data_IF_989445483202
#
_entry.id   IF_989445483202
#
_cell.length_a   1.000
_cell.length_b   1.000
_cell.length_c   1.000
_cell.angle_alpha   90.00
_cell.angle_beta   90.00
_cell.angle_gamma   90.00
#
_symmetry.space_group_name_H-M   'P 1'
#
loop_
_entity.id
_entity.type
_entity.pdbx_description
1 polymer ?
#
# COMPACT_ATOMS: atom_id res chain seq x y z
N UNK A 1 -15.57 -3.54 -14.48
CA UNK A 1 -14.54 -3.81 -13.67
C UNK A 1 -13.00 -3.77 -14.47
N UNK A 2 -12.89 -4.89 -14.74
CA UNK A 2 -11.61 -5.00 -16.28
C UNK A 2 -11.18 -3.90 -16.74
N UNK A 3 -12.04 -3.16 -17.19
CA UNK A 3 -11.62 -1.87 -18.05
C UNK A 3 -11.15 -0.99 -17.35
N UNK A 4 -11.60 -0.63 -15.95
CA UNK A 4 -11.61 0.03 -14.69
C UNK A 4 -9.86 -0.15 -13.88
N UNK A 5 -9.63 -1.48 -13.70
CA UNK A 5 -8.38 -2.27 -13.04
C UNK A 5 -7.65 -2.39 -14.09
N UNK A 6 -7.31 -1.90 -15.21
CA UNK A 6 -6.38 -2.34 -15.94
C UNK A 6 -6.27 -3.75 -16.35
N UNK A 7 -7.03 -4.92 -15.94
CA UNK A 7 -6.26 -5.54 -15.88
C UNK A 7 -6.09 -6.84 -17.24
N UNK A 8 -7.25 -6.32 -18.32
CA UNK A 8 -7.23 -7.08 -19.60
C UNK A 8 -5.85 -7.49 -20.10
N UNK A 9 -5.85 -8.88 -20.43
CA UNK A 9 -4.67 -9.12 -21.32
C UNK A 9 -4.79 -8.70 -22.47
N UNK A 10 -4.24 -7.87 -23.23
CA UNK A 10 -4.59 -7.61 -24.31
C UNK A 10 -4.57 -8.77 -25.47
N UNK A 11 -3.93 -9.42 -25.48
CA UNK A 11 -3.57 -10.27 -26.75
C UNK A 11 -3.21 -11.49 -26.51
N UNK A 12 -4.22 -11.79 -25.13
CA UNK A 12 -4.25 -13.51 -24.77
C UNK A 12 -5.75 -13.88 -24.95
N UNK A 13 -6.85 -13.21 -25.86
CA UNK A 13 -8.51 -13.47 -25.75
C UNK A 13 -9.12 -13.90 -24.41
N UNK A 14 -10.34 -14.47 -24.52
CA UNK A 14 -11.24 -14.17 -23.44
C UNK A 14 -11.59 -16.20 -23.41
N UNK A 15 -11.41 -16.69 -22.26
CA UNK A 15 -11.94 -17.68 -21.23
C UNK A 15 -13.35 -17.93 -21.65
N UNK A 16 -13.83 -18.62 -22.91
CA UNK A 16 -15.48 -18.90 -22.88
C UNK A 16 -16.01 -20.26 -23.14
N UNK A 17 -17.07 -20.70 -22.98
CA UNK A 17 -17.25 -22.65 -23.72
C UNK A 17 -16.67 -22.74 -25.09
N UNK A 18 -16.56 -21.91 -25.82
CA UNK A 18 -16.30 -21.95 -27.22
C UNK A 18 -14.70 -21.69 -27.77
N UNK A 19 -14.36 -21.11 -26.42
CA UNK A 19 -12.15 -20.49 -26.39
C UNK A 19 -12.13 -21.04 -25.19
N UNK A 20 -11.51 -22.28 -24.43
CA UNK A 20 -10.73 -22.09 -23.56
C UNK A 20 -9.25 -22.45 -23.23
N UNK A 21 -8.74 -22.07 -24.29
CA UNK A 21 -7.54 -21.27 -24.45
C UNK A 21 -7.27 -19.34 -24.05
N UNK A 22 -8.21 -19.24 -23.92
CA UNK A 22 -8.18 -17.72 -23.74
C UNK A 22 -8.03 -17.41 -22.26
N UNK A 23 -6.92 -16.67 -21.70
CA UNK A 23 -6.59 -15.89 -20.70
C UNK A 23 -7.23 -14.91 -19.95
N UNK A 24 -8.34 -14.05 -20.42
CA UNK A 24 -9.10 -13.10 -19.70
C UNK A 24 -10.21 -14.16 -18.89
N UNK A 25 -10.49 -14.30 -18.21
CA UNK A 25 -12.01 -14.69 -17.55
C UNK A 25 -12.88 -13.82 -16.80
N UNK A 26 -13.45 -13.45 -17.32
CA UNK A 26 -14.59 -12.69 -17.15
C UNK A 26 -15.60 -13.19 -15.63
N UNK A 27 -15.59 -13.17 -14.57
CA UNK A 27 -16.43 -13.72 -13.34
C UNK A 27 -17.38 -13.43 -13.22
N UNK A 28 -18.18 -11.38 -13.88
CA UNK A 28 -19.07 -10.70 -13.16
C UNK A 28 -18.68 -10.09 -12.43
N UNK A 29 -19.83 -9.38 -11.41
CA UNK A 29 -19.97 -9.07 -10.45
C UNK A 29 -20.27 -10.13 -9.40
N UNK A 30 -19.20 -11.15 -8.70
CA UNK A 30 -18.73 -12.26 -8.04
C UNK A 30 -17.49 -12.17 -7.13
N UNK A 31 -17.30 -11.52 -7.39
CA UNK A 31 -15.53 -11.34 -6.04
C UNK A 31 -15.65 -12.49 -5.14
N UNK A 32 -16.21 -13.24 -4.16
CA UNK A 32 -16.04 -14.22 -3.58
C UNK A 32 -16.03 -15.28 -4.34
N UNK A 33 -16.72 -15.72 -5.21
CA UNK A 33 -16.74 -16.79 -6.80
C UNK A 33 -15.11 -16.83 -7.34
N UNK A 34 -15.41 -15.32 -7.64
CA UNK A 34 -13.91 -15.09 -8.72
C UNK A 34 -12.46 -15.58 -7.84
N UNK A 35 -12.72 -15.20 -6.34
CA UNK A 35 -11.75 -15.42 -5.80
C UNK A 35 -11.36 -16.78 -5.61
N UNK A 36 -12.30 -17.61 -5.55
CA UNK A 36 -12.39 -19.32 -4.60
C UNK A 36 -12.18 -19.91 -5.87
N UNK A 37 -12.65 -19.38 -7.23
CA UNK A 37 -12.26 -20.22 -8.53
C UNK A 37 -11.05 -19.88 -8.72
N UNK A 38 -10.23 -18.26 -8.50
CA UNK A 38 -8.98 -18.19 -8.38
C UNK A 38 -7.79 -19.38 -7.62
N UNK A 39 -8.50 -19.10 -6.43
CA UNK A 39 -7.59 -20.33 -5.59
C UNK A 39 -7.35 -21.43 -6.29
N UNK A 40 -8.51 -22.28 -6.67
CA UNK A 40 -9.10 -23.91 -7.54
C UNK A 40 -7.74 -23.71 -8.68
N UNK A 41 -7.98 -22.75 -9.25
CA UNK A 41 -6.50 -22.66 -10.64
C UNK A 41 -5.15 -22.72 -10.16
N UNK A 42 -4.79 -22.10 -9.01
CA UNK A 42 -3.86 -22.18 -8.33
C UNK A 42 -3.48 -23.51 -7.78
N UNK A 43 -4.38 -23.91 -7.02
CA UNK A 43 -4.15 -25.25 -6.07
C UNK A 43 -3.89 -26.31 -7.43
N UNK A 44 -4.47 -25.87 -8.33
CA UNK A 44 -4.24 -27.52 -9.51
C UNK A 44 -3.08 -27.11 -10.04
N UNK A 45 -2.17 -25.79 -10.06
CA UNK A 45 -1.02 -25.98 -10.60
C UNK A 45 -0.84 -25.70 -11.84
N UNK A 46 0.29 -25.00 -12.77
CA UNK A 46 0.41 -24.78 -13.92
C UNK A 46 -0.18 -24.00 -14.73
N UNK A 47 -0.59 -22.60 -14.03
CA UNK A 47 -1.25 -21.79 -13.90
C UNK A 47 -0.66 -20.82 -13.19
N UNK A 48 -0.26 -19.24 -13.06
CA UNK A 48 -0.40 -17.69 -12.30
C UNK A 48 -1.39 -17.20 -12.48
N UNK A 49 -2.64 -17.36 -11.53
CA UNK A 49 -4.00 -16.45 -11.71
C UNK A 49 -3.99 -15.84 -10.82
N UNK A 50 -4.71 -14.37 -11.36
CA UNK A 50 -5.04 -13.51 -10.53
C UNK A 50 -6.43 -13.34 -10.37
N UNK A 51 -7.40 -12.43 -9.33
CA UNK A 51 -8.47 -11.74 -9.75
C UNK A 51 -8.36 -10.47 -9.41
N UNK A 52 -9.23 -9.96 -9.83
CA UNK A 52 -9.56 -8.17 -9.82
C UNK A 52 -10.57 -7.88 -9.01
N UNK A 53 -10.21 -6.45 -7.81
CA UNK A 53 -11.67 -5.76 -8.04
C UNK A 53 -11.06 -4.51 -7.52
N UNK A 54 -12.48 -3.15 -6.96
CA UNK A 54 -11.90 -2.24 -6.10
C UNK A 54 -11.66 -2.94 -4.72
N UNK A 55 -10.93 -2.07 -4.19
CA UNK A 55 -10.33 -2.39 -2.88
C UNK A 55 -11.30 -2.76 -1.72
N UNK A 56 -11.94 -1.73 -1.69
CA UNK A 56 -13.66 -1.41 -0.72
C UNK A 56 -14.40 -2.71 -1.13
N UNK A 57 -14.04 -3.41 -2.37
CA UNK A 57 -14.85 -4.98 -2.42
C UNK A 57 -13.73 -5.83 -1.92
N UNK A 58 -12.72 -6.15 -1.35
CA UNK A 58 -12.25 -7.23 -0.62
C UNK A 58 -12.62 -7.81 0.52
N UNK A 59 -13.65 -6.91 1.44
CA UNK A 59 -14.62 -7.30 1.93
C UNK A 59 -15.39 -8.68 1.95
N UNK A 60 -15.86 -8.52 0.62
CA UNK A 60 -16.49 -9.65 0.05
C UNK A 60 -15.74 -11.04 -0.58
N UNK A 61 -14.50 -10.61 -1.03
CA UNK A 61 -13.41 -11.64 -0.76
C UNK A 61 -12.75 -12.39 0.39
N UNK A 62 -13.14 -11.50 1.61
CA UNK A 62 -11.70 -11.45 2.89
C UNK A 62 -11.63 -13.02 3.02
N UNK A 63 -12.89 -14.26 3.19
CA UNK A 63 -12.95 -15.67 3.44
C UNK A 63 -12.07 -15.99 2.21
N UNK A 64 -11.68 -16.05 0.60
CA UNK A 64 -11.27 -16.37 -0.18
C UNK A 64 -9.44 -16.41 0.18
N UNK A 65 -9.26 -15.09 0.49
CA UNK A 65 -8.06 -14.52 0.67
C UNK A 65 -7.22 -15.08 1.89
N UNK A 66 -7.95 -15.50 2.95
CA UNK A 66 -7.89 -16.28 3.87
C UNK A 66 -7.33 -17.36 4.06
N UNK A 67 -8.51 -18.38 3.07
CA UNK A 67 -8.20 -19.68 2.25
C UNK A 67 -7.02 -19.89 1.88
N UNK A 68 -6.63 -19.21 0.59
CA UNK A 68 -5.36 -18.67 0.21
C UNK A 68 -3.99 -18.82 0.93
N UNK A 69 -4.08 -18.14 1.57
CA UNK A 69 -3.02 -17.83 3.03
C UNK A 69 -2.93 -19.23 3.99
N UNK A 70 -4.32 -19.83 4.34
CA UNK A 70 -4.31 -20.85 5.21
C UNK A 70 -3.73 -22.24 4.05
N UNK A 71 -3.50 -22.16 2.85
CA UNK A 71 -3.34 -22.93 1.73
C UNK A 71 -2.14 -22.69 0.81
N UNK A 72 -1.30 -21.49 1.74
CA UNK A 72 0.08 -21.97 1.22
C UNK A 72 -0.18 -21.52 -0.25
N UNK A 73 -1.17 -20.73 -1.20
CA UNK A 73 -0.97 -20.78 -2.53
C UNK A 73 -1.05 -19.41 -2.97
N UNK A 74 0.02 -19.67 -3.93
CA UNK A 74 -0.05 -17.85 -4.33
C UNK A 74 -0.75 -17.69 -5.59
N UNK A 75 -2.14 -17.23 -4.93
CA UNK A 75 -3.28 -16.33 -5.56
C UNK A 75 -2.57 -15.02 -5.45
N UNK A 76 -2.92 -14.17 -6.90
CA UNK A 76 -2.71 -12.71 -6.43
C UNK A 76 -4.08 -11.93 -6.61
N UNK A 77 -4.42 -10.89 -5.90
CA UNK A 77 -5.28 -10.38 -5.36
C UNK A 77 -5.12 -8.64 -6.08
N UNK A 78 -5.38 -8.44 -7.24
CA UNK A 78 -5.50 -6.99 -7.33
C UNK A 78 -6.52 -6.13 -7.71
N UNK A 79 -6.12 -5.19 -6.56
CA UNK A 79 -6.88 -4.29 -5.93
C UNK A 79 -6.72 -2.92 -5.92
N UNK A 80 -7.38 -2.26 -7.16
CA UNK A 80 -7.47 -0.70 -7.74
C UNK A 80 -8.42 -0.07 -6.78
N UNK A 81 -8.35 1.32 -6.47
CA UNK A 81 -9.24 2.34 -6.08
C UNK A 81 -8.87 2.37 -4.63
N UNK A 82 -7.95 2.68 -3.88
CA UNK A 82 -6.87 2.28 -2.43
C UNK A 82 -7.50 2.82 -1.64
N UNK A 83 -7.87 4.36 -1.91
CA UNK A 83 -8.07 5.12 -0.57
C UNK A 83 -9.78 6.06 -1.08
N UNK A 84 -9.49 7.05 0.00
CA UNK A 84 -10.48 8.90 -0.33
C UNK A 84 -10.21 9.24 -1.73
N UNK A 85 -9.21 9.02 -2.50
CA UNK A 85 -8.83 9.55 -3.59
C UNK A 85 -10.13 9.21 -4.57
N UNK A 86 -10.61 7.82 -4.76
CA UNK A 86 -12.27 7.75 -5.17
C UNK A 86 -13.19 8.79 -5.50
N UNK A 87 -12.76 9.65 -4.36
CA UNK A 87 -13.89 10.95 -4.28
C UNK A 87 -15.51 10.97 -4.94
N UNK A 88 -15.55 11.06 -5.95
CA UNK A 88 -17.18 10.95 -6.52
C UNK A 88 -17.70 9.56 -5.92
N UNK A 89 -17.55 8.81 -5.90
CA UNK A 89 -18.39 7.47 -5.85
C UNK A 89 -18.52 7.49 -3.92
N UNK A 90 -17.52 7.58 -3.02
CA UNK A 90 -18.11 8.59 -1.76
C UNK A 90 -17.66 7.47 -0.60
N UNK A 91 -18.27 7.19 0.42
CA UNK A 91 -17.85 6.46 1.09
C UNK A 91 -18.43 5.19 1.51
N UNK A 92 -19.11 4.53 0.22
CA UNK A 92 -19.39 3.47 -0.03
C UNK A 92 -18.31 2.38 -0.86
N UNK A 93 -17.14 3.45 -1.28
CA UNK A 93 -16.54 2.70 -2.38
C UNK A 93 -15.10 3.37 -2.63
N UNK A 94 -14.91 4.09 -1.11
CA UNK A 94 -13.43 4.45 -0.59
C UNK A 94 -12.90 3.96 1.05
N UNK A 95 -12.17 3.01 0.34
CA UNK A 95 -11.11 1.92 1.56
C UNK A 95 -10.76 2.74 2.44
N UNK A 96 -10.53 2.35 3.79
CA UNK A 96 -10.07 3.03 5.63
C UNK A 96 -9.54 1.98 5.66
N UNK A 97 -10.37 0.71 6.40
CA UNK A 97 -9.65 -0.50 7.14
C UNK A 97 -9.06 -1.26 6.55
N UNK A 98 -9.67 -1.50 5.11
CA UNK A 98 -9.06 -2.32 4.15
C UNK A 98 -7.42 -2.80 4.18
N UNK A 99 -6.86 -2.25 4.17
CA UNK A 99 -5.07 -2.05 4.27
C UNK A 99 -4.79 -3.10 5.60
N UNK A 100 -5.50 -2.05 6.69
CA UNK A 100 -5.29 -2.77 8.61
C UNK A 100 -5.83 -4.60 8.22
N UNK A 101 -6.78 -4.74 7.28
CA UNK A 101 -7.55 -5.69 7.82
C UNK A 101 -6.99 -6.66 6.95
N UNK A 102 -6.47 -6.39 5.55
CA UNK A 102 -5.18 -7.35 4.56
C UNK A 102 -4.10 -7.71 5.39
N UNK A 103 -3.25 -6.61 6.10
CA UNK A 103 -2.18 -6.79 6.98
C UNK A 103 -2.14 -7.68 8.18
N UNK A 104 -3.14 -7.99 8.26
CA UNK A 104 -3.30 -8.69 9.82
C UNK A 104 -3.61 -10.14 9.67
N UNK A 105 -3.92 -10.54 8.12
CA UNK A 105 -4.12 -12.12 7.62
C UNK A 105 -2.90 -12.16 8.09
N UNK A 106 -2.44 -13.45 8.27
CA UNK A 106 -1.68 -14.22 8.71
C UNK A 106 -1.16 -15.07 7.28
N UNK A 107 0.06 -14.96 6.95
CA UNK A 107 0.45 -15.42 5.71
C UNK A 107 0.05 -14.84 4.40
N UNK A 108 -0.44 -13.49 4.64
CA UNK A 108 -0.49 -12.58 3.34
C UNK A 108 -0.09 -11.81 2.93
N UNK A 109 0.95 -11.55 2.01
CA UNK A 109 2.07 -9.76 1.62
C UNK A 109 0.79 -8.80 0.87
N UNK A 110 1.12 -7.95 1.34
CA UNK A 110 0.24 -6.53 0.93
C UNK A 110 1.46 -5.61 0.61
N UNK A 111 1.21 -5.50 -1.08
CA UNK A 111 1.88 -4.62 -1.55
C UNK A 111 1.34 -3.26 -1.84
N UNK A 112 1.43 -1.90 -1.37
CA UNK A 112 0.50 -0.59 -1.62
C UNK A 112 2.22 0.00 -2.30
N UNK A 113 2.56 0.27 -3.35
CA UNK A 113 3.53 0.73 -4.36
C UNK A 113 3.43 2.12 -4.47
N UNK A 114 4.67 2.87 -4.71
CA UNK A 114 4.88 4.37 -4.37
C UNK A 114 4.42 4.75 -6.22
N UNK A 115 4.41 4.14 -6.59
CA UNK A 115 4.62 4.33 -7.80
C UNK A 115 4.58 3.40 -9.29
N UNK A 116 5.32 3.63 -10.64
CA UNK A 116 5.55 3.01 -11.52
C UNK A 116 6.49 1.74 -11.03
N UNK A 117 7.53 2.05 -10.74
CA UNK A 117 9.00 1.74 -10.17
C UNK A 117 8.94 0.71 -9.18
N UNK A 118 7.99 1.13 -8.10
CA UNK A 118 7.88 0.14 -7.18
C UNK A 118 7.10 -0.84 -7.28
N UNK A 119 6.15 -0.40 -8.43
CA UNK A 119 4.87 -1.57 -8.97
C UNK A 119 5.62 -2.37 -9.78
N UNK A 120 6.99 -2.84 -10.30
CA UNK A 120 7.13 -3.01 -11.26
C UNK A 120 8.10 -4.00 -9.88
N UNK A 121 9.01 -3.06 -9.30
CA UNK A 121 9.69 -4.57 -8.08
C UNK A 121 8.88 -5.45 -7.21
N UNK A 122 7.67 -4.88 -7.09
CA UNK A 122 6.53 -5.52 -6.38
C UNK A 122 6.06 -6.83 -7.53
N UNK A 123 5.93 -6.62 -8.64
CA UNK A 123 5.38 -7.60 -9.65
C UNK A 123 6.67 -8.52 -9.94
N UNK A 124 7.80 -8.33 -9.42
CA UNK A 124 8.93 -8.96 -9.58
C UNK A 124 8.82 -9.88 -8.64
N UNK A 125 8.85 -9.48 -7.06
CA UNK A 125 8.47 -9.98 -5.95
C UNK A 125 7.59 -11.23 -5.91
N UNK A 126 6.16 -10.67 -6.51
CA UNK A 126 4.93 -11.66 -6.43
C UNK A 126 5.12 -12.80 -7.53
N UNK A 127 5.95 -12.52 -8.75
CA UNK A 127 6.40 -13.80 -9.63
C UNK A 127 7.50 -15.00 -9.08
N UNK A 128 8.01 -14.44 -8.23
CA UNK A 128 8.87 -15.21 -7.07
C UNK A 128 8.62 -16.29 -6.07
N UNK A 129 7.11 -15.72 -5.62
CA UNK A 129 6.41 -16.12 -4.68
C UNK A 129 5.15 -17.50 -5.09
N UNK A 130 5.90 -18.27 -4.20
CA UNK A 130 5.07 -19.53 -4.58
C UNK A 130 4.25 -20.18 -3.08
N UNK A 131 4.52 -19.81 -2.06
CA UNK A 131 3.95 -20.18 -0.51
C UNK A 131 2.82 -19.62 0.08
N UNK A 132 2.70 -18.36 -0.40
CA UNK A 132 1.56 -17.30 0.17
C UNK A 132 1.06 -16.36 -0.50
N UNK A 133 -0.65 -16.41 -0.57
CA UNK A 133 -1.05 -14.75 -1.68
C UNK A 133 -0.02 -13.55 -1.53
N UNK A 134 -0.39 -12.66 -2.60
CA UNK A 134 0.10 -11.45 -3.03
C UNK A 134 -1.45 -10.58 -2.64
N UNK A 135 -1.20 -9.81 -2.37
CA UNK A 135 -2.15 -8.38 -2.53
C UNK A 135 -0.94 -7.68 -3.48
N UNK A 136 -1.79 -6.91 -4.51
CA UNK A 136 -1.19 -5.68 -5.15
C UNK A 136 -2.06 -4.53 -4.95
N UNK A 137 -2.14 -3.42 -4.16
CA UNK A 137 -2.77 -2.13 -3.71
C UNK A 137 -2.47 -1.07 -5.15
N UNK A 138 -3.32 -0.67 -6.06
CA UNK A 138 -3.13 0.30 -6.46
C UNK A 138 -4.10 1.61 -6.21
N UNK A 139 -3.72 2.70 -7.17
CA UNK A 139 -4.42 4.11 -6.91
C UNK A 139 -5.36 4.44 -7.85
N UNK A 140 -6.36 4.95 -8.08
CA UNK A 140 -7.32 5.10 -9.12
C UNK A 140 -6.79 6.52 -9.71
N UNK A 141 -5.83 7.48 -9.10
CA UNK A 141 -5.45 8.60 -9.49
C UNK A 141 -4.10 8.86 -10.10
N UNK A 142 -3.73 9.19 -10.91
CA UNK A 142 -2.22 9.33 -11.55
C UNK A 142 -1.14 9.63 -10.04
N UNK A 143 -0.08 8.95 -10.34
CA UNK A 143 0.75 9.27 -9.21
C UNK A 143 2.38 9.45 -10.01
N UNK A 144 3.17 10.55 -9.68
CA UNK A 144 4.40 10.89 -9.78
C UNK A 144 5.35 9.97 -10.36
N UNK A 145 5.85 9.94 -11.06
CA UNK A 145 6.90 8.88 -11.11
C UNK A 145 8.61 8.95 -10.63
N UNK A 146 8.90 8.95 -9.64
CA UNK A 146 9.70 9.30 -8.45
C UNK A 146 11.27 8.73 -9.11
N UNK A 147 12.20 9.21 -8.97
CA UNK A 147 13.49 9.26 -9.63
C UNK A 147 14.24 8.56 -8.31
N UNK A 148 13.57 8.80 -7.06
CA UNK A 148 14.55 7.95 -6.02
C UNK A 148 14.06 6.54 -5.60
N UNK A 149 13.03 5.72 -6.50
CA UNK A 149 12.46 4.68 -6.61
C UNK A 149 13.22 3.64 -7.18
N UNK A 150 14.00 4.45 -8.25
CA UNK A 150 14.82 3.73 -9.22
C UNK A 150 15.74 2.55 -9.00
N UNK A 151 15.41 1.45 -8.52
CA UNK A 151 15.77 0.17 -7.94
C UNK A 151 15.62 0.33 -6.13
N UNK A 152 14.84 0.94 -6.13
CA UNK A 152 13.19 0.32 -4.81
C UNK A 152 13.88 -0.95 -4.75
N UNK A 153 13.95 -1.33 -2.93
CA UNK A 153 14.02 -2.36 -2.70
C UNK A 153 12.97 -2.61 -1.74
N UNK A 154 12.05 -2.84 -2.75
CA UNK A 154 10.89 -3.16 -2.23
C UNK A 154 10.62 -5.13 -1.62
N UNK A 155 11.72 -5.46 -2.16
CA UNK A 155 11.72 -6.97 -1.53
C UNK A 155 11.76 -6.60 0.09
N UNK A 156 12.40 -5.95 0.48
CA UNK A 156 12.45 -5.61 1.88
C UNK A 156 11.48 -4.86 2.78
N UNK A 157 9.87 -4.81 2.10
CA UNK A 157 9.09 -4.10 2.37
C UNK A 157 9.34 -2.84 2.94
N UNK A 158 10.24 -2.18 3.21
CA UNK A 158 10.94 -0.68 3.81
C UNK A 158 11.84 -0.57 3.77
N UNK A 159 12.09 1.04 3.15
CA UNK A 159 13.77 1.28 2.68
C UNK A 159 13.60 2.73 2.76
N UNK A 160 14.54 3.03 3.03
CA UNK A 160 14.86 5.05 2.88
C UNK A 160 15.10 5.22 1.70
N UNK A 161 14.22 6.33 1.35
CA UNK A 161 13.72 6.53 -0.03
C UNK A 161 14.58 8.19 -0.39
N UNK A 162 14.46 8.34 1.11
CA UNK A 162 15.37 9.71 1.44
C UNK A 162 15.94 10.12 2.29
N UNK A 163 17.47 9.87 2.77
CA UNK A 163 18.13 9.61 3.55
C UNK A 163 18.46 10.88 4.23
N UNK A 164 18.71 10.86 5.45
CA UNK A 164 18.86 12.31 6.30
C UNK A 164 20.35 12.78 6.33
N UNK A 165 21.18 13.41 6.63
CA UNK A 165 22.18 14.17 6.03
C UNK A 165 22.97 13.68 7.47
N UNK A 166 22.41 13.41 8.59
CA UNK A 166 22.98 12.64 9.62
C UNK A 166 23.09 11.12 10.25
N UNK A 167 23.38 10.87 10.88
CA UNK A 167 22.87 9.22 10.89
C UNK A 167 22.12 9.05 12.21
N UNK A 168 21.41 9.93 12.96
CA UNK A 168 21.14 10.27 14.03
C UNK A 168 19.95 11.54 13.69
N UNK A 169 18.86 11.32 12.79
CA UNK A 169 17.65 12.59 12.04
C UNK A 169 17.15 12.85 13.85
N UNK A 170 16.52 14.25 13.28
CA UNK A 170 15.31 14.92 14.14
C UNK A 170 14.47 13.78 13.83
N UNK A 171 13.73 13.61 13.01
CA UNK A 171 13.04 12.70 12.49
C UNK A 171 12.84 11.89 11.55
N UNK A 172 11.63 10.39 11.33
CA UNK A 172 11.37 9.84 10.79
C UNK A 172 9.94 9.96 9.93
N UNK A 173 9.82 10.50 8.61
CA UNK A 173 8.20 10.27 7.85
C UNK A 173 8.16 9.08 7.20
N UNK A 174 7.59 7.91 7.24
CA UNK A 174 7.24 6.59 6.94
C UNK A 174 5.99 7.02 6.27
N UNK A 175 5.76 6.50 5.13
CA UNK A 175 4.48 6.73 3.96
C UNK A 175 4.61 5.12 3.14
N UNK A 176 2.89 5.14 2.93
CA UNK A 176 3.17 3.73 1.48
C UNK A 176 2.01 4.87 0.57
N UNK A 177 2.24 3.74 -0.91
CA UNK A 177 1.87 4.23 -1.51
C UNK A 177 1.57 5.90 -2.05
N UNK A 178 0.50 6.43 -2.61
CA UNK A 178 0.27 7.65 -2.84
C UNK A 178 1.05 8.73 -2.14
N UNK A 179 0.78 8.23 -0.59
CA UNK A 179 1.60 9.40 0.45
C UNK A 179 2.89 9.49 0.31
N UNK A 180 3.68 8.62 -0.71
CA UNK A 180 5.44 8.99 -0.25
C UNK A 180 5.52 10.20 -1.46
N UNK A 181 4.89 10.62 -2.37
CA UNK A 181 5.60 11.75 -2.70
C UNK A 181 4.70 13.20 -1.78
N UNK A 182 4.09 12.43 -1.27
CA UNK A 182 3.73 13.92 -0.17
C UNK A 182 4.32 13.88 1.22
N UNK A 183 5.05 12.65 1.74
CA UNK A 183 6.53 12.91 2.34
C UNK A 183 7.75 13.24 1.63
N UNK A 184 7.48 13.24 0.81
CA UNK A 184 9.06 13.90 0.12
C UNK A 184 9.29 15.61 0.24
N UNK A 185 7.82 15.85 -0.19
CA UNK A 185 7.14 17.49 -0.14
C UNK A 185 7.28 18.28 1.65
N UNK A 186 6.82 17.13 1.81
CA UNK A 186 7.28 17.78 3.74
C UNK A 186 8.74 17.68 4.46
N UNK A 187 9.02 16.51 3.64
CA UNK A 187 10.49 16.45 4.21
C UNK A 187 11.64 18.15 3.74
N UNK A 188 11.43 18.75 2.39
CA UNK A 188 11.48 19.67 1.90
C UNK A 188 11.30 21.09 2.18
N UNK A 189 10.07 20.74 3.10
CA UNK A 189 9.58 22.17 3.69
C UNK A 189 9.57 22.14 5.27
N UNK A 190 9.62 21.16 5.76
CA UNK A 190 10.57 21.11 7.17
C UNK A 190 11.89 21.36 6.83
N UNK A 191 13.00 20.86 6.13
CA UNK A 191 14.18 21.54 6.22
C UNK A 191 14.28 22.51 5.58
N UNK A 192 13.82 23.61 5.01
CA UNK A 192 13.91 24.90 5.24
C UNK A 192 12.73 25.61 5.78
N UNK A 193 12.35 25.41 7.13
CA UNK A 193 11.49 26.05 7.67
C UNK A 193 12.40 25.99 9.16
N UNK A 194 12.71 24.90 9.26
CA UNK A 194 13.29 24.34 10.98
C UNK A 194 14.56 24.05 10.70
N UNK A 195 15.28 23.75 9.99
CA UNK A 195 16.57 23.44 9.50
C UNK A 195 16.30 21.60 10.20
N UNK A 196 15.48 21.14 9.91
CA UNK A 196 15.60 19.68 10.46
C UNK A 196 16.35 18.98 9.82
N UNK A 197 16.71 18.02 10.46
CA UNK A 197 17.32 16.53 9.78
C UNK A 197 16.51 15.57 9.37
N UNK A 198 15.78 15.27 8.53
CA UNK A 198 14.75 14.44 8.28
C UNK A 198 14.83 13.07 7.14
N UNK A 199 14.58 12.29 7.60
CA UNK A 199 14.46 10.65 7.06
C UNK A 199 13.36 10.55 6.39
N UNK A 200 13.18 10.07 5.04
CA UNK A 200 11.94 9.14 4.81
C UNK A 200 11.76 8.05 4.14
N UNK A 201 11.22 7.13 4.53
CA UNK A 201 11.03 5.72 4.23
C UNK A 201 9.71 5.76 3.71
N UNK A 202 10.17 4.68 2.73
CA UNK A 202 8.65 4.40 1.94
C UNK A 202 8.43 3.03 2.56
N UNK A 203 7.33 1.99 2.62
CA UNK A 203 6.93 1.12 2.98
C UNK A 203 5.47 0.38 2.53
N UNK A 204 6.32 -0.13 1.05
CA UNK A 204 5.11 -0.75 0.18
C UNK A 204 4.78 -1.86 1.13
N UNK A 205 5.42 -2.81 2.05
CA UNK A 205 4.83 -4.22 2.40
C UNK A 205 5.10 -4.06 3.90
N UNK A 206 4.24 -3.72 4.96
CA UNK A 206 4.82 -4.08 6.57
C UNK A 206 4.85 -5.64 6.83
N UNK A 207 4.45 -6.14 5.90
CA UNK A 207 5.03 -7.86 6.10
C UNK A 207 6.19 -8.19 5.76
N UNK A 208 6.60 -7.98 4.89
CA UNK A 208 7.71 -8.08 4.37
C UNK A 208 9.30 -7.19 5.13
N UNK A 209 8.88 -6.04 5.53
CA UNK A 209 9.46 -5.58 6.47
C UNK A 209 9.94 -6.23 7.69
N UNK A 210 8.50 -6.53 8.06
CA UNK A 210 8.58 -7.49 9.82
C UNK A 210 9.11 -8.68 9.30
N UNK A 211 9.81 -9.50 8.37
CA UNK A 211 10.33 -10.67 7.92
C UNK A 211 11.96 -10.18 8.34
N UNK A 212 12.33 -8.80 8.14
CA UNK A 212 14.00 -8.36 7.82
C UNK A 212 14.58 -8.79 8.90
N UNK A 213 15.78 -8.95 8.93
CA UNK A 213 16.77 -8.86 10.49
C UNK A 213 16.60 -7.94 11.15
N UNK A 214 16.44 -8.20 12.58
CA UNK A 214 16.94 -7.00 13.62
C UNK A 214 17.69 -5.60 13.19
N UNK A 215 18.78 -6.06 12.53
CA UNK A 215 19.75 -5.34 12.19
C UNK A 215 19.11 -3.94 10.96
N UNK A 216 18.53 -4.97 10.01
CA UNK A 216 17.91 -3.99 8.79
C UNK A 216 16.91 -2.93 9.09
N UNK A 217 15.88 -3.83 10.24
CA UNK A 217 15.14 -3.00 10.61
C UNK A 217 15.61 -2.06 11.85
N UNK A 218 16.68 -1.98 12.17
CA UNK A 218 17.04 -0.87 13.07
C UNK A 218 18.21 0.41 12.13
N UNK A 219 18.46 -0.56 11.09
CA UNK A 219 19.27 0.77 9.80
C UNK A 219 17.94 1.54 9.08
N UNK A 220 16.80 0.98 9.18
CA UNK A 220 15.65 1.83 8.63
C UNK A 220 14.86 2.57 9.63
N UNK A 221 14.75 2.30 10.99
CA UNK A 221 14.20 2.57 12.05
C UNK A 221 14.86 2.52 13.08
N UNK A 222 15.80 3.17 13.31
CA UNK A 222 16.83 3.25 14.46
C UNK A 222 16.15 3.49 16.10
N UNK A 223 16.10 2.86 17.01
CA UNK A 223 15.33 2.65 18.06
C UNK A 223 15.25 4.66 18.59
N UNK A 224 16.75 4.65 18.86
CA UNK A 224 16.59 5.89 19.23
C UNK A 224 16.18 7.39 18.48
N UNK A 225 15.69 7.09 17.22
CA UNK A 225 14.75 8.09 17.20
C UNK A 225 13.41 7.91 17.09
N UNK A 226 12.84 8.91 18.09
CA UNK A 226 11.51 8.52 18.53
C UNK A 226 10.35 9.61 17.93
N UNK A 227 10.80 10.78 17.23
CA UNK A 227 9.54 11.70 16.55
C UNK A 227 9.62 10.77 14.98
N UNK A 228 8.49 10.01 15.02
CA UNK A 228 7.76 9.42 13.60
C UNK A 228 6.78 9.93 13.48
N UNK A 229 6.77 9.96 11.94
CA UNK A 229 5.41 10.18 11.39
C UNK A 229 4.94 9.22 10.45
N UNK A 230 4.32 8.65 10.66
CA UNK A 230 3.64 7.84 9.33
C UNK A 230 2.79 8.80 8.93
N UNK A 231 2.02 8.56 7.40
CA UNK A 231 1.54 9.23 6.01
C UNK A 231 0.74 8.26 5.48
N UNK A 232 -0.57 7.63 6.09
CA UNK A 232 -1.07 6.58 4.85
C UNK A 232 -2.47 7.26 4.76
N UNK A 233 -2.92 7.62 3.78
CA UNK A 233 -4.51 7.34 3.62
C UNK A 233 -5.68 6.07 4.00
N UNK A 234 -5.44 5.56 4.99
CA UNK A 234 -5.76 4.04 5.66
C UNK A 234 -6.15 4.29 6.93
N UNK A 235 -6.37 3.64 7.78
CA UNK A 235 -6.83 3.46 9.09
C UNK A 235 -5.35 2.96 9.88
N UNK A 236 -5.08 4.24 10.73
CA UNK A 236 -3.89 4.38 11.81
C UNK A 236 -3.52 3.26 12.14
N UNK A 237 -4.05 2.13 12.63
CA UNK A 237 -3.58 1.12 13.93
C UNK A 237 -2.79 0.40 13.68
N UNK A 238 -2.15 -0.06 12.27
CA UNK A 238 -1.10 -0.42 11.77
C UNK A 238 0.27 0.36 11.95
N UNK A 239 0.14 1.42 11.78
CA UNK A 239 1.46 2.42 11.93
C UNK A 239 1.84 2.63 13.68
N UNK A 240 0.91 2.34 14.62
CA UNK A 240 1.72 2.63 15.86
C UNK A 240 2.68 1.35 16.20
N UNK A 241 2.74 0.43 15.57
CA UNK A 241 4.04 -0.41 15.87
C UNK A 241 5.04 0.18 15.68
N UNK A 242 5.01 1.09 14.60
CA UNK A 242 6.36 1.77 13.84
C UNK A 242 6.70 3.20 14.38
N UNK A 243 5.73 3.94 14.66
CA UNK A 243 5.99 5.03 15.22
C UNK A 243 5.96 5.38 16.71
N UNK A 244 5.41 4.62 17.82
CA UNK A 244 5.45 4.16 18.93
C UNK A 244 4.61 4.85 19.71
N UNK A 245 4.77 5.31 20.95
CA UNK A 245 3.88 5.79 21.62
C UNK A 245 4.25 7.59 21.43
N UNK A 246 5.28 7.97 21.05
CA UNK A 246 5.99 9.48 21.01
C UNK A 246 5.50 10.00 19.33
N UNK A 247 5.31 8.86 18.13
CA UNK A 247 4.66 9.16 17.16
C UNK A 247 3.53 9.67 16.98
N UNK A 248 3.56 9.78 15.71
CA UNK A 248 2.24 10.49 15.69
C UNK A 248 1.43 9.49 14.11
N UNK A 249 0.57 9.51 13.56
CA UNK A 249 0.13 8.98 12.20
C UNK A 249 -1.14 10.08 11.51
N UNK A 250 -0.71 10.47 10.52
CA UNK A 250 -1.52 11.03 9.82
C UNK A 250 -2.21 10.35 9.21
N UNK A 251 -3.64 9.97 9.23
CA UNK A 251 -4.65 8.39 8.54
C UNK A 251 -5.51 8.98 8.52
N UNK A 252 -6.38 8.07 8.48
CA UNK A 252 -7.93 7.97 8.61
C UNK A 252 -8.34 7.05 9.56
N UNK A 253 -9.17 7.40 10.33
CA UNK A 253 -10.27 6.28 11.37
C UNK A 253 -11.93 6.77 11.60
N UNK A 254 -12.12 7.59 10.27
CA UNK A 254 -13.71 7.76 9.90
C UNK A 254 -14.20 7.48 8.39
N UNK A 255 -15.40 7.19 8.92
CA UNK A 255 -15.73 6.99 6.78
C UNK A 255 -15.30 8.21 6.16
N UNK A 256 -15.44 8.25 4.50
CA UNK A 256 -14.91 9.38 3.82
C UNK A 256 -16.19 10.11 3.36
N UNK A 257 -16.12 10.81 2.44
CA UNK A 257 -16.87 11.76 2.09
C UNK A 257 -17.05 11.45 0.34
N UNK A 258 -18.19 11.79 0.03
CA UNK A 258 -18.32 11.91 -1.40
C UNK A 258 -18.05 13.77 -1.90
N UNK A 259 -17.12 13.88 -3.06
CA UNK A 259 -16.71 14.77 -3.73
C UNK A 259 -15.49 15.13 -4.38
N UNK A 260 -14.81 15.95 -4.45
CA UNK A 260 -14.12 15.94 -5.59
C UNK A 260 -12.71 15.01 -5.11
N UNK A 261 -11.78 14.54 -5.95
CA UNK A 261 -10.93 13.40 -5.25
C UNK A 261 -9.97 14.29 -4.34
N UNK A 262 -9.33 15.29 -4.91
CA UNK A 262 -8.56 15.99 -4.45
C UNK A 262 -8.50 17.06 -3.42
N UNK A 263 -10.31 17.66 -3.69
CA UNK A 263 -10.70 18.40 -2.64
C UNK A 263 -10.75 17.41 -1.25
N UNK A 264 -11.61 16.19 -1.44
CA UNK A 264 -11.66 15.23 -0.38
C UNK A 264 -10.30 14.86 0.66
N UNK A 265 -9.35 14.49 -0.46
CA UNK A 265 -7.98 14.24 0.16
C UNK A 265 -7.44 15.71 1.00
N UNK A 266 -7.45 16.61 0.41
CA UNK A 266 -6.83 18.05 1.37
C UNK A 266 -7.92 18.04 2.79
N UNK A 267 -9.58 18.08 2.86
CA UNK A 267 -9.79 18.67 3.73
C UNK A 267 -9.83 17.26 4.67
N UNK A 268 -9.40 15.69 4.65
CA UNK A 268 -8.86 14.74 5.34
C UNK A 268 -7.56 15.15 6.02
N UNK A 269 -6.92 16.02 5.84
CA UNK A 269 -5.41 16.57 6.47
C UNK A 269 -4.37 16.39 5.08
N UNK A 270 -4.49 15.57 4.35
CA UNK A 270 -3.34 15.07 3.50
C UNK A 270 -3.01 16.28 2.70
N UNK A 271 -2.30 17.35 2.90
CA UNK A 271 -1.85 18.27 2.68
C UNK A 271 -0.08 18.78 3.00
N UNK A 272 0.52 19.07 2.33
CA UNK A 272 1.86 19.67 2.84
C UNK A 272 2.08 19.97 4.32
N UNK A 273 1.35 21.31 4.03
CA UNK A 273 1.11 22.29 5.22
C UNK A 273 0.74 21.45 6.36
N UNK A 274 -0.55 20.65 6.52
CA UNK A 274 -0.86 19.80 7.73
C UNK A 274 0.13 18.78 8.39
N UNK A 275 0.42 18.22 7.66
CA UNK A 275 1.62 17.33 7.73
C UNK A 275 2.84 17.97 8.72
N UNK A 276 3.24 18.59 8.08
CA UNK A 276 4.27 19.88 8.95
C UNK A 276 4.17 20.28 9.75
N UNK A 277 2.54 20.87 9.78
CA UNK A 277 2.00 21.50 11.60
C UNK A 277 2.36 20.25 12.24
N UNK A 278 1.40 18.62 12.29
CA UNK A 278 1.91 17.90 12.85
C UNK A 278 2.87 17.37 13.50
N UNK A 279 4.13 17.33 12.67
CA UNK A 279 5.64 16.84 12.50
C UNK A 279 5.87 18.00 13.88
N UNK A 280 5.86 19.59 13.69
CA UNK A 280 6.01 20.57 14.64
C UNK A 280 5.26 20.20 15.89
N UNK A 281 4.49 20.43 15.71
CA UNK A 281 3.67 19.75 16.99
C UNK A 281 4.47 18.74 18.12
N UNK A 282 4.34 17.63 17.25
CA UNK A 282 5.04 16.32 17.62
C UNK A 282 5.77 16.85 18.48
N UNK A 283 6.74 17.62 17.67
CA UNK A 283 8.38 17.79 18.07
C UNK A 283 8.27 18.79 19.30
N UNK A 284 7.61 19.98 19.12
CA UNK A 284 7.03 20.77 20.14
C UNK A 284 6.79 19.84 21.33
N UNK A 285 5.52 18.73 21.89
CA UNK A 285 5.71 18.07 22.92
C UNK A 285 6.44 17.22 23.38
N UNK A 286 7.82 17.28 22.56
CA UNK A 286 8.72 16.38 23.15
C UNK A 286 10.23 16.79 23.57
N UNK A 287 10.10 18.73 23.19
CA UNK A 287 11.31 19.04 23.80
C UNK A 287 10.82 19.98 24.35
#
# INVERSE_FOLDING_TARGET
>A
MASSNKTALKDDGNFTPDNYAGRNVYYGVREFGAATATNGINLRGGSRAYVSTFMVFSDYLKAAIRLAAIQHLPSIFIFTHDSLAVGEDGPTHEPIEQLAMLRTIPNVQVFRPADAHETVEAWKVIAKTTDKPSVLIASRQKLPVLDETKGADVEKGAYIISPAKTQEPDGILLASGSEVSLALEVKAKLQKQGDYDIQVVSVPSIERFKEQSADYQEKVLPTGVRHRLAVEMGNTQAWYQFVGLDGRVVGVDTFGKSGKGPEVVADYGFTVDHVVDVFNKMWEDQN
#
